data_IF_376586677427
#
_entry.id   IF_376586677427
#
_cell.length_a   1.000
_cell.length_b   1.000
_cell.length_c   1.000
_cell.angle_alpha   90.00
_cell.angle_beta   90.00
_cell.angle_gamma   90.00
#
_symmetry.space_group_name_H-M   'P 1'
#
loop_
_entity.id
_entity.type
_entity.pdbx_description
1 polymer ?
#
# COMPACT_ATOMS: atom_id res chain seq x y z
N UNK A 1 1.80 2.60 3.12
CA UNK A 1 2.63 2.65 2.24
C UNK A 1 3.26 4.55 1.97
N UNK A 2 2.26 4.97 2.40
CA UNK A 2 2.13 6.80 1.77
C UNK A 2 3.19 6.99 3.08
N UNK A 3 2.75 6.97 4.42
CA UNK A 3 4.07 6.90 5.19
C UNK A 3 5.45 6.96 5.46
N UNK A 4 5.86 5.75 5.15
CA UNK A 4 6.81 5.04 4.74
C UNK A 4 7.29 5.77 3.38
N UNK A 5 7.12 6.27 2.06
CA UNK A 5 7.69 6.75 1.46
C UNK A 5 8.28 8.09 1.72
N UNK A 6 7.10 8.70 2.65
CA UNK A 6 7.04 10.40 3.04
C UNK A 6 7.88 10.70 4.10
N UNK A 7 8.53 9.35 4.75
CA UNK A 7 9.17 9.30 5.80
C UNK A 7 10.52 9.53 5.81
N UNK A 8 10.94 10.58 6.47
CA UNK A 8 12.93 10.89 6.16
C UNK A 8 13.44 10.48 8.00
N UNK A 9 14.56 9.62 8.07
CA UNK A 9 15.60 9.21 8.78
C UNK A 9 16.74 10.16 8.90
N UNK A 10 16.60 11.13 10.00
CA UNK A 10 18.05 11.74 10.31
C UNK A 10 19.54 10.83 9.48
N UNK A 11 19.90 11.63 9.34
CA UNK A 11 21.53 11.15 8.97
C UNK A 11 22.35 10.80 9.76
N UNK A 12 23.36 9.48 9.90
CA UNK A 12 23.77 9.13 10.76
C UNK A 12 25.37 9.08 10.27
N UNK A 13 26.40 9.25 10.97
CA UNK A 13 27.85 9.18 10.67
C UNK A 13 28.52 7.85 11.75
N UNK A 14 29.10 6.63 10.62
CA UNK A 14 29.89 5.53 11.82
C UNK A 14 31.20 6.09 11.12
N UNK A 15 32.27 6.37 12.43
CA UNK A 15 33.51 5.87 12.06
C UNK A 15 34.07 4.83 13.19
N UNK A 16 34.62 3.72 12.92
CA UNK A 16 34.58 2.23 13.92
C UNK A 16 33.48 2.63 14.57
N UNK A 17 33.62 2.66 15.77
CA UNK A 17 32.51 1.90 17.00
C UNK A 17 31.62 3.10 17.31
N UNK A 18 31.75 4.36 16.74
CA UNK A 18 31.17 5.51 16.78
C UNK A 18 30.60 6.07 16.05
N UNK A 19 29.21 6.37 16.97
CA UNK A 19 28.07 6.74 16.02
C UNK A 19 27.23 8.15 16.36
N UNK A 20 27.45 9.10 15.49
CA UNK A 20 26.60 10.19 15.39
C UNK A 20 25.67 10.58 14.77
N UNK A 21 24.67 10.78 15.42
CA UNK A 21 23.37 10.77 14.69
C UNK A 21 23.09 12.26 14.86
N UNK A 22 22.72 13.21 13.28
CA UNK A 22 23.11 14.62 12.98
C UNK A 22 21.62 14.72 13.10
N UNK A 23 21.47 16.01 13.52
CA UNK A 23 19.82 16.55 13.66
C UNK A 23 19.32 17.09 12.44
N UNK A 24 17.94 16.90 12.37
CA UNK A 24 17.31 17.62 11.02
C UNK A 24 17.54 18.96 10.21
N UNK A 25 18.21 19.81 11.31
CA UNK A 25 18.74 21.13 11.29
C UNK A 25 20.34 20.78 10.46
N UNK A 26 20.92 19.87 11.38
CA UNK A 26 22.71 19.71 10.80
C UNK A 26 22.72 19.41 9.08
N UNK A 27 21.84 18.20 9.04
CA UNK A 27 22.23 17.74 7.61
C UNK A 27 20.43 17.41 6.87
N UNK A 28 20.41 17.15 5.91
CA UNK A 28 19.08 16.77 5.01
C UNK A 28 18.94 15.51 5.28
N UNK A 29 17.62 15.30 6.16
CA UNK A 29 17.22 14.26 6.27
C UNK A 29 17.09 13.21 5.10
N UNK A 30 17.17 11.69 5.59
CA UNK A 30 17.46 10.96 4.27
C UNK A 30 16.06 9.75 4.15
N UNK A 31 15.25 9.76 2.81
CA UNK A 31 14.74 8.34 2.28
C UNK A 31 14.84 7.64 3.35
N UNK A 32 13.89 6.43 3.15
CA UNK A 32 13.72 4.89 3.26
C UNK A 32 14.34 4.46 1.61
N UNK A 33 14.74 3.04 1.75
CA UNK A 33 14.77 2.37 0.80
C UNK A 33 13.38 1.41 0.67
N UNK A 34 12.60 1.86 -0.37
CA UNK A 34 11.88 0.86 -0.73
C UNK A 34 11.72 0.82 -2.30
N UNK A 35 11.88 -0.74 -1.99
CA UNK A 35 11.62 -1.43 -3.41
C UNK A 35 10.32 -1.54 -4.65
N UNK A 36 9.37 -1.67 -3.53
CA UNK A 36 8.38 -2.07 -4.10
C UNK A 36 7.12 -1.56 -3.00
N UNK A 37 5.70 -1.35 -3.76
CA UNK A 37 4.63 -0.45 -3.26
C UNK A 37 3.47 -1.47 -2.90
N UNK A 38 3.68 -2.62 -2.01
CA UNK A 38 2.14 -3.38 -2.08
C UNK A 38 1.08 -2.37 -1.84
N UNK A 39 -0.01 -2.64 -1.80
CA UNK A 39 -1.42 -2.41 -2.06
C UNK A 39 -2.49 -3.14 -1.56
N UNK A 40 -2.95 -3.12 -0.53
CA UNK A 40 -4.04 -3.96 -0.36
C UNK A 40 -5.39 -3.27 -0.70
N UNK A 41 -6.33 -4.69 -1.22
CA UNK A 41 -7.23 -4.46 -1.65
C UNK A 41 -8.59 -5.89 -1.38
N UNK A 42 -9.65 -5.50 -0.59
CA UNK A 42 -10.68 -6.18 -0.10
C UNK A 42 -11.99 -6.85 -1.04
N UNK A 43 -12.08 -7.33 -1.42
CA UNK A 43 -13.78 -8.21 -1.92
C UNK A 43 -14.55 -8.61 -0.90
N UNK A 44 -15.87 -8.23 -0.72
CA UNK A 44 -16.90 -8.75 -0.26
C UNK A 44 -17.64 -9.72 -0.91
N UNK A 45 -17.74 -10.91 0.03
CA UNK A 45 -18.94 -11.60 -0.67
C UNK A 45 -20.40 -11.88 -0.09
N UNK A 46 -21.12 -11.55 -0.95
CA UNK A 46 -22.54 -12.30 -0.26
C UNK A 46 -23.30 -13.23 -0.78
N UNK A 47 -23.84 -13.82 -0.26
CA UNK A 47 -24.54 -15.30 -0.69
C UNK A 47 -25.28 -15.22 -1.72
N UNK A 48 -25.78 -16.00 -2.41
CA UNK A 48 -26.63 -16.44 -3.93
C UNK A 48 -25.71 -15.44 -4.82
N UNK A 49 -25.26 -14.58 -4.87
CA UNK A 49 -24.85 -13.77 -5.90
C UNK A 49 -23.35 -13.92 -6.19
N UNK A 50 -22.69 -14.45 -7.50
CA UNK A 50 -21.48 -14.33 -7.94
C UNK A 50 -20.64 -12.60 -7.80
N UNK A 51 -21.37 -11.56 -7.32
CA UNK A 51 -21.35 -10.16 -7.47
C UNK A 51 -20.20 -9.70 -6.20
N UNK A 52 -19.01 -9.57 -6.37
CA UNK A 52 -18.01 -9.31 -5.51
C UNK A 52 -17.99 -7.69 -5.59
N UNK A 53 -18.04 -7.11 -3.96
CA UNK A 53 -18.11 -5.69 -4.04
C UNK A 53 -16.32 -5.66 -3.91
N UNK A 54 -15.84 -4.43 -4.30
CA UNK A 54 -14.71 -3.98 -3.79
C UNK A 54 -14.84 -3.00 -2.86
N UNK A 55 -13.66 -2.60 -2.21
CA UNK A 55 -13.65 -2.07 -0.88
C UNK A 55 -15.14 -1.69 -0.10
N UNK A 56 -15.46 -2.92 0.59
CA UNK A 56 -16.55 -2.65 1.70
C UNK A 56 -17.18 -1.92 2.18
N UNK A 57 -17.91 -1.28 2.50
CA UNK A 57 -18.35 -0.10 3.28
C UNK A 57 -18.81 -1.00 4.65
N UNK A 58 -18.40 -0.71 6.13
CA UNK A 58 -18.67 -1.08 7.35
C UNK A 58 -20.29 -1.85 6.95
N UNK A 59 -21.36 -1.67 6.55
CA UNK A 59 -22.49 -2.30 6.61
C UNK A 59 -22.33 -3.53 5.63
N UNK A 60 -21.78 -3.13 4.65
CA UNK A 60 -21.64 -4.19 3.45
C UNK A 60 -20.52 -5.33 4.45
N UNK A 61 -19.46 -4.89 4.48
CA UNK A 61 -18.77 -5.87 5.56
C UNK A 61 -19.41 -7.00 7.15
N UNK A 62 -19.91 -6.24 7.01
CA UNK A 62 -20.64 -6.96 8.94
C UNK A 62 -21.83 -7.77 7.99
N UNK A 63 -22.60 -7.64 6.59
CA UNK A 63 -23.48 -8.52 5.58
C UNK A 63 -23.16 -9.13 5.10
N UNK A 64 -21.63 -9.17 4.92
CA UNK A 64 -20.60 -10.12 3.67
C UNK A 64 -20.59 -11.55 4.87
N UNK A 65 -20.57 -12.72 3.71
CA UNK A 65 -20.60 -14.17 4.12
C UNK A 65 -18.77 -14.36 4.00
N UNK A 66 -18.38 -14.04 2.79
CA UNK A 66 -16.87 -13.87 2.98
C UNK A 66 -16.41 -12.57 2.63
N UNK A 67 -15.10 -12.20 3.00
CA UNK A 67 -13.87 -11.72 1.86
C UNK A 67 -12.67 -12.25 1.16
N UNK A 68 -12.15 -11.67 0.50
CA UNK A 68 -10.86 -11.40 -0.62
C UNK A 68 -10.12 -10.51 -0.17
N UNK A 69 -8.90 -11.08 0.58
CA UNK A 69 -7.85 -9.40 0.51
C UNK A 69 -7.12 -10.39 -0.24
N UNK A 70 -6.65 -9.22 -1.29
CA UNK A 70 -5.43 -9.78 -2.33
C UNK A 70 -4.37 -8.20 -1.73
N UNK A 71 -3.08 -8.41 -1.36
CA UNK A 71 -1.82 -7.38 -1.43
C UNK A 71 -1.40 -7.61 -2.85
N UNK A 72 -1.20 -6.51 -3.41
CA UNK A 72 -0.64 -6.23 -4.84
C UNK A 72 0.37 -5.47 -5.52
N UNK A 73 1.48 -5.88 -5.93
CA UNK A 73 2.83 -4.03 -6.26
C UNK A 73 1.98 -4.18 -7.52
N UNK A 74 2.18 -2.70 -7.96
CA UNK A 74 2.29 -1.91 -8.88
C UNK A 74 2.84 -3.01 -10.54
N UNK A 75 3.83 -3.46 -10.31
CA UNK A 75 4.00 -4.82 -10.97
C UNK A 75 3.31 -5.99 -11.44
N UNK A 76 2.04 -6.07 -10.67
CA UNK A 76 1.27 -6.92 -10.81
C UNK A 76 1.28 -7.83 -10.81
N UNK A 77 2.20 -8.01 -9.43
CA UNK A 77 2.82 -9.36 -8.47
C UNK A 77 1.79 -8.90 -7.31
N UNK A 78 1.53 -10.59 -7.26
CA UNK A 78 0.57 -11.24 -5.42
C UNK A 78 1.62 -10.90 -4.41
N UNK A 79 1.64 -10.03 -3.56
CA UNK A 79 2.27 -10.50 -2.05
C UNK A 79 1.71 -11.68 -1.27
N UNK A 80 0.13 -10.81 -1.39
CA UNK A 80 -0.59 -12.22 -0.64
C UNK A 80 -2.10 -11.92 -0.84
N UNK A 81 -2.68 -13.37 -0.68
CA UNK A 81 -3.58 -13.76 -1.44
C UNK A 81 -4.59 -14.54 0.12
N UNK A 82 -5.57 -13.47 0.39
CA UNK A 82 -6.09 -14.16 1.85
C UNK A 82 -7.88 -14.37 1.46
N UNK A 83 -8.36 -15.47 1.49
CA UNK A 83 -9.73 -15.77 1.61
C UNK A 83 -10.30 -16.08 2.83
N UNK A 84 -11.32 -15.61 3.42
CA UNK A 84 -11.99 -15.41 4.40
C UNK A 84 -13.61 -15.87 4.54
N UNK A 85 -14.05 -17.15 5.32
CA UNK A 85 -15.26 -17.32 5.14
C UNK A 85 -15.54 -17.22 3.92
N UNK A 86 -17.13 -17.40 3.98
CA UNK A 86 -18.18 -17.72 2.34
C UNK A 86 -17.98 -19.18 1.84
N UNK A 87 -18.69 -18.98 0.79
CA UNK A 87 -18.82 -19.98 0.01
C UNK A 87 -17.33 -20.68 -0.88
N UNK A 88 -16.94 -21.64 -1.04
CA UNK A 88 -16.37 -21.64 -2.13
C UNK A 88 -16.07 -21.21 -3.31
N UNK A 89 -14.45 -20.29 -3.85
CA UNK A 89 -14.80 -19.54 -5.26
C UNK A 89 -14.14 -20.16 -5.62
N UNK A 90 -14.63 -20.17 -6.88
CA UNK A 90 -13.64 -20.78 -8.08
C UNK A 90 -12.80 -20.01 -8.53
N UNK A 91 -11.51 -20.84 -9.11
CA UNK A 91 -10.00 -20.41 -9.31
C UNK A 91 -10.07 -19.26 -10.71
N UNK A 92 -11.56 -18.73 -11.35
CA UNK A 92 -11.38 -18.36 -12.57
C UNK A 92 -11.98 -17.17 -11.64
N UNK A 93 -12.91 -17.11 -10.84
CA UNK A 93 -13.46 -15.83 -9.84
C UNK A 93 -12.06 -14.95 -9.36
N UNK A 94 -11.28 -15.87 -8.48
CA UNK A 94 -10.34 -15.46 -8.05
C UNK A 94 -9.38 -14.88 -8.55
N UNK A 95 -9.13 -15.16 -10.31
CA UNK A 95 -8.54 -14.81 -11.23
C UNK A 95 -8.99 -13.32 -12.05
N UNK A 96 -10.12 -13.24 -11.96
CA UNK A 96 -10.78 -12.14 -12.06
C UNK A 96 -10.78 -11.15 -11.05
N UNK A 97 -10.65 -11.07 -9.81
CA UNK A 97 -10.74 -10.54 -8.43
C UNK A 97 -8.77 -9.44 -8.52
N UNK A 98 -8.05 -10.89 -9.05
CA UNK A 98 -6.88 -10.39 -9.30
C UNK A 98 -6.52 -9.35 -10.05
N UNK A 99 -7.17 -9.72 -11.57
CA UNK A 99 -6.94 -8.51 -12.48
C UNK A 99 -7.63 -7.16 -12.34
N UNK A 100 -8.85 -7.17 -11.69
CA UNK A 100 -9.37 -6.02 -11.59
C UNK A 100 -8.77 -5.07 -9.69
N UNK A 101 -8.19 -6.18 -9.12
CA UNK A 101 -7.20 -5.82 -8.45
C UNK A 101 -5.87 -4.96 -8.51
N UNK A 102 -5.51 -5.57 -10.01
CA UNK A 102 -4.20 -4.85 -10.45
C UNK A 102 -4.38 -3.30 -10.92
N UNK A 103 -5.85 -3.37 -11.65
CA UNK A 103 -5.79 -1.89 -12.40
C UNK A 103 -6.17 -0.94 -11.39
N UNK A 104 -7.16 -1.36 -9.86
CA UNK A 104 -7.14 -0.57 -9.15
C UNK A 104 -5.81 -0.13 -8.16
N UNK A 105 -4.98 -1.31 -8.36
CA UNK A 105 -3.68 -0.75 -6.96
C UNK A 105 -2.78 0.28 -8.28
N UNK A 106 -2.88 -0.17 -9.43
CA UNK A 106 -2.01 1.07 -10.80
C UNK A 106 -2.67 2.25 -10.33
N UNK A 107 -4.24 2.70 -10.35
CA UNK A 107 -4.68 3.60 -9.92
C UNK A 107 -4.31 4.83 -9.16
N UNK A 108 -4.78 3.95 -7.33
CA UNK A 108 -3.96 3.94 -6.52
C UNK A 108 -2.61 4.65 -6.31
N UNK A 109 -1.64 3.60 -6.95
CA UNK A 109 -0.03 3.96 -6.40
C UNK A 109 0.49 5.32 -8.03
N UNK A 110 -0.24 5.50 -8.26
CA UNK A 110 -0.11 6.58 -9.25
C UNK A 110 -1.15 8.01 -8.34
N UNK A 111 -2.07 7.57 -7.31
CA UNK A 111 -2.52 8.93 -6.64
C UNK A 111 -1.65 9.34 -5.65
N UNK A 112 -0.85 8.51 -5.13
CA UNK A 112 0.01 8.32 -3.80
C UNK A 112 1.25 9.09 -4.40
N UNK A 113 1.96 8.62 -5.69
CA UNK A 113 2.86 8.77 -6.18
C UNK A 113 2.96 10.84 -6.46
N UNK A 114 1.72 10.92 -6.70
CA UNK A 114 1.30 11.89 -7.83
C UNK A 114 1.01 13.31 -5.98
N UNK A 115 0.64 12.36 -4.88
CA UNK A 115 0.46 13.21 -4.00
C UNK A 115 1.54 13.41 -3.35
N UNK A 116 2.56 12.90 -2.53
CA UNK A 116 3.68 12.87 -2.36
C UNK A 116 4.94 13.81 -3.29
N UNK A 117 5.02 13.56 -4.85
CA UNK A 117 5.56 14.64 -5.63
C UNK A 117 5.14 16.08 -5.22
N UNK A 118 3.66 16.54 -5.29
CA UNK A 118 3.05 17.89 -4.67
C UNK A 118 3.48 18.49 -3.60
N UNK A 119 3.55 17.30 -2.39
CA UNK A 119 4.42 17.42 -0.91
C UNK A 119 5.70 17.83 -1.18
N UNK A 120 6.24 17.27 -1.77
CA UNK A 120 7.64 17.56 -2.01
C UNK A 120 8.28 19.11 -2.14
N UNK A 121 7.26 19.11 -3.40
CA UNK A 121 7.26 20.45 -3.62
C UNK A 121 6.50 21.63 -3.03
N UNK A 122 6.00 21.72 -1.91
CA UNK A 122 5.91 22.71 -1.08
C UNK A 122 6.78 22.71 -0.08
N UNK A 123 7.30 21.62 0.20
CA UNK A 123 8.25 21.46 1.44
C UNK A 123 9.54 22.63 0.77
N UNK A 124 10.01 23.48 1.32
CA UNK A 124 11.15 24.34 1.44
C UNK A 124 11.98 23.79 2.59
N UNK A 125 13.14 22.93 1.94
CA UNK A 125 14.03 22.16 2.98
C UNK A 125 15.16 23.91 3.13
N UNK A 126 15.19 24.33 3.75
CA UNK A 126 16.67 25.23 3.81
C UNK A 126 17.22 24.64 5.14
N UNK A 127 18.63 24.15 4.60
CA UNK A 127 19.40 23.75 5.73
C UNK A 127 20.15 25.36 5.53
N UNK A 128 20.35 25.16 7.09
CA UNK A 128 21.41 26.73 7.67
C UNK A 128 22.52 26.31 7.60
#
# INVERSE_FOLDING_TARGET
MTALRHFRKPDVTVVGEEVTVHSMTERVPVPLAIHHSPMCLTFAFFDDDSLAVLDPTHLESQLCTGTLTLALNSQSEICVLSKQGGAPLGADEVMRAVSLGVERVREVDERVVKALMEDKRTRVVEVR
#
